data_IF_911667590769
#
_entry.id   IF_911667590769
#
_cell.length_a   1.000
_cell.length_b   1.000
_cell.length_c   1.000
_cell.angle_alpha   90.00
_cell.angle_beta   90.00
_cell.angle_gamma   90.00
#
_symmetry.space_group_name_H-M   'P 1'
#
loop_
_entity.id
_entity.type
_entity.pdbx_description
1 polymer ?
#
# COMPACT_ATOMS: atom_id res chain seq x y z
N UNK A 1 12.55 44.92 -7.00
CA UNK A 1 12.84 43.39 -6.61
C UNK A 1 14.25 43.76 -6.89
N UNK A 2 14.84 42.48 -6.13
CA UNK A 2 16.10 42.48 -5.69
C UNK A 2 17.01 40.81 -6.80
N UNK A 3 18.10 40.97 -6.52
CA UNK A 3 18.45 40.07 -7.75
C UNK A 3 18.09 38.35 -7.29
N UNK A 4 18.10 38.51 -5.41
CA UNK A 4 17.50 36.90 -4.98
C UNK A 4 15.89 36.40 -5.37
N UNK A 5 15.58 38.06 -5.09
CA UNK A 5 13.80 37.44 -5.31
C UNK A 5 13.38 37.31 -7.30
N UNK A 6 14.41 37.95 -8.00
CA UNK A 6 14.52 37.73 -9.27
C UNK A 6 14.89 36.42 -10.00
N UNK A 7 16.04 36.04 -9.18
CA UNK A 7 16.24 34.49 -9.07
C UNK A 7 14.83 33.19 -8.97
N UNK A 8 14.72 33.39 -7.77
CA UNK A 8 13.47 32.43 -6.85
C UNK A 8 12.21 32.66 -8.44
N UNK A 9 12.10 33.83 -9.27
CA UNK A 9 10.75 33.92 -9.67
C UNK A 9 11.03 33.57 -11.15
N UNK A 10 12.06 34.16 -11.98
CA UNK A 10 12.62 33.47 -13.30
C UNK A 10 11.91 32.55 -13.92
N UNK A 11 11.40 31.62 -13.20
CA UNK A 11 10.88 30.45 -14.08
C UNK A 11 9.46 31.08 -14.36
N UNK A 12 8.66 31.50 -13.50
CA UNK A 12 7.59 32.39 -13.85
C UNK A 12 7.11 33.01 -15.04
N UNK A 13 8.45 32.87 -15.99
CA UNK A 13 8.44 33.80 -17.30
C UNK A 13 8.22 32.89 -18.35
N UNK A 14 8.37 31.37 -17.94
CA UNK A 14 8.31 30.46 -18.84
C UNK A 14 7.52 29.33 -19.15
N UNK A 15 6.45 29.89 -18.28
CA UNK A 15 5.13 29.14 -18.27
C UNK A 15 4.43 29.74 -18.91
N UNK A 16 3.79 29.04 -20.36
CA UNK A 16 2.86 30.06 -21.38
C UNK A 16 1.30 29.68 -20.43
N UNK A 17 1.16 29.52 -19.32
CA UNK A 17 -0.03 29.35 -18.61
C UNK A 17 -0.11 30.53 -17.39
N UNK A 18 0.60 31.13 -17.45
CA UNK A 18 0.86 32.15 -16.42
C UNK A 18 0.45 33.12 -16.73
N UNK A 19 -0.99 33.55 -16.28
CA UNK A 19 -2.00 34.74 -16.52
C UNK A 19 -1.49 35.49 -15.62
N UNK A 20 -0.87 36.69 -16.12
CA UNK A 20 -0.04 37.99 -15.32
C UNK A 20 1.51 37.59 -14.68
N UNK A 21 2.16 37.98 -15.27
CA UNK A 21 3.76 38.12 -15.30
C UNK A 21 3.39 39.03 -14.56
N UNK A 22 4.41 39.12 -13.59
CA UNK A 22 4.51 40.50 -12.65
C UNK A 22 5.39 42.00 -12.95
N UNK A 23 5.41 43.14 -13.66
CA UNK A 23 6.29 43.64 -14.14
C UNK A 23 7.43 44.02 -13.75
N UNK A 24 7.48 43.97 -12.42
CA UNK A 24 8.91 43.93 -11.46
C UNK A 24 9.84 42.88 -12.09
N UNK A 25 9.26 42.56 -12.46
CA UNK A 25 10.55 40.83 -12.83
C UNK A 25 10.93 41.59 -14.19
N UNK A 26 10.47 41.74 -15.04
CA UNK A 26 10.31 42.05 -16.07
C UNK A 26 11.26 43.57 -16.60
N UNK A 27 11.00 44.72 -15.35
CA UNK A 27 11.67 45.63 -15.36
C UNK A 27 13.17 45.49 -14.62
N UNK A 28 13.54 44.39 -13.68
CA UNK A 28 14.45 43.83 -13.12
C UNK A 28 15.56 43.29 -14.24
N UNK A 29 14.97 42.40 -15.03
CA UNK A 29 15.81 41.44 -15.90
C UNK A 29 16.43 43.09 -17.07
N UNK A 30 15.97 43.98 -17.39
CA UNK A 30 16.10 44.38 -18.15
C UNK A 30 17.39 45.54 -17.43
N UNK A 31 17.31 45.72 -15.92
CA UNK A 31 18.13 46.53 -15.68
C UNK A 31 19.27 46.04 -14.96
N UNK A 32 19.29 44.55 -14.56
CA UNK A 32 20.58 43.31 -14.36
C UNK A 32 20.62 42.41 -15.07
N UNK A 33 21.82 42.74 -15.69
CA UNK A 33 22.51 42.12 -17.11
C UNK A 33 22.90 40.46 -16.26
N UNK A 34 23.37 40.27 -14.92
CA UNK A 34 23.60 38.74 -14.19
C UNK A 34 22.04 38.22 -14.71
N UNK A 35 21.07 38.75 -14.19
CA UNK A 35 20.19 38.10 -14.37
C UNK A 35 19.33 38.02 -15.71
N UNK A 36 19.52 38.89 -16.58
CA UNK A 36 19.46 38.51 -17.73
C UNK A 36 20.17 37.71 -18.64
N UNK A 37 21.35 37.49 -18.06
CA UNK A 37 22.35 36.47 -18.68
C UNK A 37 21.64 34.92 -17.87
N UNK A 38 21.52 35.25 -16.63
CA UNK A 38 20.83 33.51 -16.07
C UNK A 38 19.37 33.26 -17.20
N UNK A 39 18.42 34.16 -17.50
CA UNK A 39 17.57 33.74 -18.08
C UNK A 39 17.49 33.29 -19.22
N UNK A 40 18.43 34.20 -19.87
CA UNK A 40 18.50 33.59 -21.59
C UNK A 40 19.42 32.28 -21.50
N UNK A 41 19.85 31.70 -20.35
CA UNK A 41 20.64 30.12 -20.72
C UNK A 41 19.61 29.68 -19.61
N UNK A 42 18.61 29.79 -19.33
CA UNK A 42 17.59 28.83 -18.78
C UNK A 42 16.51 28.53 -19.91
N UNK A 43 16.32 29.41 -20.92
CA UNK A 43 15.48 29.67 -21.89
C UNK A 43 15.86 28.92 -23.06
N UNK A 44 17.52 29.19 -23.57
CA UNK A 44 18.37 28.01 -24.47
C UNK A 44 17.89 26.76 -24.20
N UNK A 45 18.43 26.58 -22.93
CA UNK A 45 18.43 25.35 -22.24
C UNK A 45 16.60 24.29 -22.53
N UNK A 46 15.71 25.46 -21.93
CA UNK A 46 14.39 24.72 -22.34
C UNK A 46 13.77 24.63 -24.00
N UNK A 47 14.50 25.90 -24.83
CA UNK A 47 14.15 25.59 -26.61
C UNK A 47 14.54 24.36 -26.76
N UNK A 48 16.24 23.69 -26.34
CA UNK A 48 17.08 22.79 -26.74
C UNK A 48 16.12 21.51 -26.03
N UNK A 49 15.01 21.41 -26.05
CA UNK A 49 14.22 20.21 -25.54
C UNK A 49 12.97 20.40 -26.61
N UNK A 50 13.19 19.49 -27.70
CA UNK A 50 12.14 19.28 -28.59
C UNK A 50 10.37 18.55 -27.36
N UNK A 51 9.93 19.52 -27.43
CA UNK A 51 8.47 19.19 -26.60
C UNK A 51 7.50 18.00 -27.56
N UNK A 52 6.91 17.29 -26.98
CA UNK A 52 6.36 15.71 -27.69
C UNK A 52 4.89 16.68 -27.39
N UNK A 53 4.40 16.76 -29.51
CA UNK A 53 2.96 17.37 -29.48
C UNK A 53 1.94 15.96 -28.93
N UNK A 54 1.49 15.84 -27.88
CA UNK A 54 0.52 15.37 -27.71
C UNK A 54 -1.01 16.10 -27.44
N UNK A 55 -1.50 15.51 -29.12
CA UNK A 55 -2.49 16.53 -29.27
C UNK A 55 -3.76 15.51 -28.55
N UNK A 56 -4.81 15.49 -27.55
CA UNK A 56 -5.47 14.69 -27.40
C UNK A 56 -6.54 14.60 -28.30
N UNK A 57 -6.85 13.43 -28.28
CA UNK A 57 -8.31 12.51 -29.35
C UNK A 57 -9.41 13.24 -29.54
N UNK A 58 -10.32 13.33 -30.21
CA UNK A 58 -11.52 14.36 -30.60
C UNK A 58 -12.22 13.37 -30.23
N UNK A 59 -12.89 13.77 -28.54
CA UNK A 59 -13.76 13.44 -27.74
C UNK A 59 -13.43 13.15 -26.32
N UNK A 60 -12.49 13.46 -26.02
CA UNK A 60 -11.71 13.27 -24.66
C UNK A 60 -12.68 14.06 -23.64
N UNK A 61 -12.70 15.46 -24.03
CA UNK A 61 -14.07 16.28 -23.12
C UNK A 61 -15.25 15.79 -22.63
N UNK A 62 -15.62 14.55 -23.95
CA UNK A 62 -16.94 14.40 -23.76
C UNK A 62 -16.98 12.62 -23.08
N UNK A 63 -16.16 12.30 -22.86
CA UNK A 63 -15.24 10.79 -22.62
C UNK A 63 -15.17 11.16 -20.79
N UNK A 64 -14.42 12.30 -20.92
CA UNK A 64 -14.18 12.79 -19.60
C UNK A 64 -15.57 12.69 -18.83
N UNK A 65 -16.72 13.92 -18.64
CA UNK A 65 -17.74 14.31 -18.70
C UNK A 65 -18.54 12.71 -18.27
N UNK A 66 -18.41 12.26 -19.43
CA UNK A 66 -19.20 10.90 -18.64
C UNK A 66 -19.19 10.53 -17.80
N UNK A 67 -17.49 10.09 -17.76
CA UNK A 67 -16.90 9.36 -16.59
C UNK A 67 -17.05 9.60 -15.50
N UNK A 68 -17.36 11.00 -14.86
CA UNK A 68 -17.90 11.84 -14.00
C UNK A 68 -19.20 11.60 -13.37
N UNK A 69 -20.06 11.44 -14.50
CA UNK A 69 -21.29 11.15 -14.01
C UNK A 69 -21.76 9.85 -13.81
N UNK A 70 -21.03 8.88 -14.30
CA UNK A 70 -21.05 7.32 -13.73
C UNK A 70 -20.30 6.36 -12.88
N UNK A 71 -20.38 7.56 -11.80
CA UNK A 71 -19.07 7.13 -10.71
C UNK A 71 -19.89 6.27 -9.79
N UNK A 72 -19.56 4.52 -10.39
CA UNK A 72 -19.54 3.65 -9.79
C UNK A 72 -17.91 3.39 -9.02
N UNK A 73 -17.72 1.94 -7.90
CA UNK A 73 -16.74 2.54 -7.38
C UNK A 73 -15.50 1.73 -8.25
N UNK A 74 -14.67 2.06 -8.35
CA UNK A 74 -12.91 1.96 -9.28
C UNK A 74 -12.91 0.86 -9.04
N UNK A 75 -13.07 -0.57 -10.15
CA UNK A 75 -12.63 -1.45 -9.76
C UNK A 75 -10.99 -1.57 -10.28
N UNK A 76 -10.30 -1.60 -8.96
CA UNK A 76 -8.96 -2.18 -9.01
C UNK A 76 -8.15 -2.30 -10.69
N UNK A 77 -7.56 -1.67 -11.42
CA UNK A 77 -6.87 -2.21 -12.80
C UNK A 77 -5.17 -2.41 -12.93
N UNK A 78 -4.87 -3.39 -13.01
CA UNK A 78 -3.94 -4.40 -12.91
C UNK A 78 -2.84 -2.95 -13.81
N UNK A 79 -1.95 -2.25 -12.76
CA UNK A 79 -0.91 -1.45 -13.52
C UNK A 79 0.58 -1.54 -14.10
N UNK A 80 0.52 -3.11 -13.69
CA UNK A 80 1.99 -3.52 -14.70
C UNK A 80 2.37 -4.00 -16.06
N UNK A 81 1.57 -3.33 -16.34
CA UNK A 81 1.75 -3.16 -18.11
C UNK A 81 2.38 -1.70 -18.81
N UNK A 82 3.25 -1.05 -18.20
CA UNK A 82 3.76 0.12 -18.26
C UNK A 82 5.22 0.10 -17.46
N UNK A 83 6.17 -0.65 -17.67
CA UNK A 83 7.65 -0.68 -17.46
C UNK A 83 8.29 -0.13 -18.62
N UNK A 84 8.13 1.37 -18.59
CA UNK A 84 9.32 2.21 -19.23
C UNK A 84 8.80 2.30 -20.75
N UNK A 85 7.52 3.42 -20.71
CA UNK A 85 6.96 4.10 -21.25
C UNK A 85 6.71 5.19 -20.72
N UNK A 86 6.69 5.28 -19.67
CA UNK A 86 6.04 6.56 -17.97
C UNK A 86 6.94 7.28 -17.70
N UNK A 87 8.28 6.87 -17.80
CA UNK A 87 9.72 7.79 -17.08
C UNK A 87 9.64 9.11 -16.86
N UNK A 88 9.11 10.02 -18.20
CA UNK A 88 9.03 11.09 -18.29
C UNK A 88 7.62 11.69 -17.63
N UNK A 89 6.92 11.08 -17.67
CA UNK A 89 5.28 12.10 -17.45
C UNK A 89 4.87 11.50 -16.00
N UNK A 90 5.62 11.09 -15.45
CA UNK A 90 5.02 10.60 -13.58
C UNK A 90 5.76 12.07 -12.94
N UNK A 91 6.94 12.18 -12.89
CA UNK A 91 7.53 13.07 -12.98
C UNK A 91 6.76 14.38 -13.02
N UNK A 92 6.38 15.06 -13.86
CA UNK A 92 5.68 16.20 -14.45
C UNK A 92 4.11 16.37 -13.64
N UNK A 93 3.73 14.95 -13.69
CA UNK A 93 2.38 15.01 -13.07
C UNK A 93 2.24 15.50 -11.61
N UNK A 94 2.98 14.53 -10.75
CA UNK A 94 3.92 15.53 -9.15
C UNK A 94 4.16 17.05 -8.80
N UNK A 95 4.53 17.66 -10.11
CA UNK A 95 5.60 19.31 -10.44
C UNK A 95 4.00 19.66 -10.53
N UNK A 96 3.02 19.45 -11.30
CA UNK A 96 2.01 20.51 -11.97
C UNK A 96 0.46 19.93 -10.54
N UNK A 97 0.44 19.33 -9.64
CA UNK A 97 -0.38 19.28 -8.57
C UNK A 97 0.45 19.84 -7.05
N UNK A 98 1.55 19.97 -7.44
CA UNK A 98 2.02 20.83 -6.25
C UNK A 98 2.58 22.38 -6.49
N UNK A 99 2.12 22.74 -7.70
CA UNK A 99 2.63 24.16 -8.01
C UNK A 99 0.64 24.53 -8.26
N UNK A 100 0.04 23.90 -8.56
CA UNK A 100 -1.01 24.54 -8.27
C UNK A 100 -2.27 24.91 -6.79
N UNK A 101 -1.68 23.54 -5.96
CA UNK A 101 -1.73 23.68 -4.64
C UNK A 101 -0.87 24.68 -3.91
N UNK A 102 0.38 25.30 -3.94
CA UNK A 102 0.69 25.95 -3.33
C UNK A 102 0.56 26.91 -3.00
N UNK A 103 -0.31 27.40 -3.89
CA UNK A 103 -0.92 28.93 -4.04
C UNK A 103 -2.20 29.07 -2.87
N UNK A 104 -2.54 27.57 -2.92
CA UNK A 104 -3.96 27.90 -1.76
C UNK A 104 -3.76 27.27 -0.49
N UNK A 105 -2.60 26.75 -0.32
CA UNK A 105 -2.39 26.28 1.28
C UNK A 105 -1.32 26.83 2.05
N UNK A 106 -0.30 27.69 1.01
CA UNK A 106 0.20 28.90 1.61
C UNK A 106 -0.41 30.20 2.61
N UNK A 107 -1.38 30.04 2.12
CA UNK A 107 -2.11 30.87 3.21
C UNK A 107 -2.75 30.73 4.76
N UNK A 108 -2.73 29.38 5.00
CA UNK A 108 -3.09 28.74 6.24
C UNK A 108 -2.25 28.63 7.42
N UNK A 109 -0.95 27.72 6.62
CA UNK A 109 0.19 27.28 7.61
C UNK A 109 1.26 27.78 7.23
N UNK A 110 2.17 27.96 7.73
CA UNK A 110 3.71 28.62 8.37
C UNK A 110 5.09 27.61 7.34
N UNK A 111 4.26 26.41 7.15
CA UNK A 111 5.58 25.18 6.55
C UNK A 111 4.81 25.04 5.37
N UNK A 112 6.31 25.79 4.46
CA UNK A 112 6.11 25.20 2.89
C UNK A 112 6.11 23.53 2.76
N UNK A 113 5.07 23.25 2.08
CA UNK A 113 5.08 21.61 1.17
C UNK A 113 5.64 21.51 0.18
N UNK A 114 5.95 22.68 -0.54
CA UNK A 114 6.34 22.49 -1.99
C UNK A 114 7.77 21.79 -1.57
N UNK A 115 8.56 21.85 -0.62
CA UNK A 115 9.78 20.81 -0.31
C UNK A 115 9.58 19.76 -0.46
N UNK A 116 8.96 19.29 0.83
CA UNK A 116 8.12 17.82 0.62
C UNK A 116 7.64 17.24 -0.66
N UNK A 117 7.35 17.16 -0.94
CA UNK A 117 7.16 17.21 -2.81
C UNK A 117 7.83 17.00 -3.81
N UNK A 118 8.82 18.43 -3.80
CA UNK A 118 9.98 18.30 -4.10
C UNK A 118 10.79 17.08 -3.96
N UNK A 119 11.38 16.84 -2.58
CA UNK A 119 12.28 16.07 -1.52
C UNK A 119 11.39 14.66 -2.73
N UNK A 120 10.90 13.96 -1.98
CA UNK A 120 9.61 13.15 -2.61
C UNK A 120 10.13 12.62 -4.23
N UNK A 121 10.37 13.61 -4.89
CA UNK A 121 10.06 13.40 -6.63
C UNK A 121 11.88 12.83 -6.99
N UNK A 122 12.70 13.41 -5.84
CA UNK A 122 14.36 13.25 -5.92
C UNK A 122 14.69 12.13 -5.57
N UNK A 123 13.66 11.35 -4.06
CA UNK A 123 13.64 10.10 -3.83
C UNK A 123 13.43 9.32 -5.06
N UNK A 124 12.57 9.32 -5.55
CA UNK A 124 11.71 8.40 -6.91
C UNK A 124 13.01 8.07 -7.95
N UNK A 125 13.45 9.42 -7.90
CA UNK A 125 14.59 9.26 -9.11
C UNK A 125 16.12 8.75 -8.67
N UNK A 126 16.48 8.54 -7.27
CA UNK A 126 17.57 8.15 -6.63
C UNK A 126 17.01 6.50 -6.95
N UNK A 127 15.77 5.97 -6.19
CA UNK A 127 15.44 4.36 -6.15
C UNK A 127 15.41 4.17 -7.52
N UNK A 128 14.61 5.15 -8.58
CA UNK A 128 14.69 4.35 -10.38
C UNK A 128 16.39 4.12 -10.71
N UNK A 129 17.42 3.86 -9.89
CA UNK A 129 18.71 3.80 -10.35
C UNK A 129 19.48 2.51 -10.05
N UNK A 130 18.46 2.05 -8.30
CA UNK A 130 19.00 1.03 -8.05
C UNK A 130 18.77 -0.53 -8.39
N UNK A 131 19.51 -1.34 -7.90
CA UNK A 131 19.23 -2.75 -9.52
C UNK A 131 18.70 -3.76 -8.49
N UNK A 132 18.77 -3.41 -7.00
CA UNK A 132 18.58 -4.58 -5.98
C UNK A 132 18.53 -3.75 -4.58
N UNK A 133 17.39 -4.15 -3.72
CA UNK A 133 17.43 -3.84 -2.35
C UNK A 133 16.95 -5.00 -1.48
N UNK A 134 17.73 -4.80 -0.01
CA UNK A 134 17.50 -5.86 0.96
C UNK A 134 17.20 -5.12 2.38
N UNK A 135 15.98 -5.28 2.73
CA UNK A 135 15.58 -4.52 4.29
C UNK A 135 15.55 -5.70 5.02
N UNK A 136 15.72 -5.32 6.22
CA UNK A 136 15.37 -5.98 7.69
C UNK A 136 14.89 -4.85 8.61
N UNK A 137 13.95 -5.54 9.29
CA UNK A 137 12.67 -5.12 9.50
C UNK A 137 12.43 -5.51 10.92
N UNK A 138 11.28 -5.03 11.88
CA UNK A 138 11.18 -6.05 12.93
C UNK A 138 9.17 -5.06 13.04
N UNK A 139 8.21 -5.54 13.34
CA UNK A 139 7.31 -5.15 12.76
C UNK A 139 6.39 -6.26 14.03
N UNK A 140 5.44 -5.34 14.61
CA UNK A 140 4.27 -5.88 15.57
C UNK A 140 3.12 -7.00 15.63
N UNK A 141 3.25 -8.27 15.29
CA UNK A 141 2.42 -8.51 14.46
C UNK A 141 2.70 -10.38 14.95
N UNK A 142 1.84 -11.15 14.56
CA UNK A 142 1.45 -12.67 14.81
C UNK A 142 2.71 -13.02 13.98
N UNK A 143 3.83 -14.07 14.99
CA UNK A 143 4.75 -14.83 13.15
C UNK A 143 4.29 -15.09 12.06
N UNK A 144 2.80 -15.75 12.06
CA UNK A 144 2.20 -16.68 11.14
C UNK A 144 0.97 -16.01 10.69
N UNK A 145 0.31 -14.87 11.00
CA UNK A 145 -0.91 -14.34 10.77
C UNK A 145 -0.26 -13.39 9.15
N UNK A 146 -1.24 -12.66 8.31
CA UNK A 146 -0.96 -11.92 7.42
C UNK A 146 -0.04 -10.90 7.72
N UNK A 147 0.96 -10.12 6.55
CA UNK A 147 1.56 -9.09 6.18
C UNK A 147 1.13 -8.10 6.77
N UNK A 148 0.10 -8.16 6.86
CA UNK A 148 -0.60 -5.99 7.25
C UNK A 148 -1.24 -6.22 8.59
N UNK A 149 -1.40 -7.35 8.98
CA UNK A 149 -1.91 -7.38 10.64
C UNK A 149 -0.62 -6.65 11.49
N UNK A 150 -1.36 -5.74 12.09
CA UNK A 150 -0.57 -5.52 13.52
C UNK A 150 -1.40 -5.73 14.16
N UNK A 151 -0.55 -6.14 15.74
CA UNK A 151 -1.31 -6.41 16.84
C UNK A 151 -0.55 -5.58 17.85
N UNK A 152 -1.22 -4.86 18.60
CA UNK A 152 -0.06 -3.46 19.54
C UNK A 152 0.15 -4.06 20.99
N UNK A 153 -0.63 -5.25 21.07
CA UNK A 153 -0.08 -5.27 22.35
C UNK A 153 0.77 -7.00 22.10
N UNK A 154 1.54 -7.41 20.81
CA UNK A 154 2.22 -8.68 20.29
C UNK A 154 3.57 -8.35 20.84
N UNK A 155 4.68 -8.47 20.98
CA UNK A 155 5.71 -8.18 20.57
C UNK A 155 6.46 -8.04 19.24
N UNK A 156 7.68 -7.58 18.81
CA UNK A 156 8.26 -7.50 17.14
C UNK A 156 8.59 -8.40 16.75
N UNK A 157 8.54 -9.06 15.56
CA UNK A 157 8.96 -10.48 15.24
C UNK A 157 9.68 -9.60 13.53
N UNK A 158 10.97 -10.65 13.55
CA UNK A 158 11.48 -9.60 12.32
C UNK A 158 10.85 -10.02 11.00
N UNK A 159 11.13 -9.16 9.90
CA UNK A 159 10.40 -9.48 8.80
C UNK A 159 11.31 -8.70 7.74
N UNK A 160 11.72 -10.00 6.68
CA UNK A 160 13.03 -9.51 5.56
C UNK A 160 11.97 -9.57 4.24
N UNK A 161 13.25 -8.31 3.80
CA UNK A 161 12.41 -8.14 2.05
C UNK A 161 13.62 -7.94 1.27
N UNK A 162 13.49 -8.98 0.32
CA UNK A 162 14.58 -8.84 -0.47
C UNK A 162 14.04 -7.90 -2.33
N UNK A 163 14.33 -7.42 -2.98
CA UNK A 163 13.80 -7.15 -4.37
C UNK A 163 15.23 -6.83 -5.28
N UNK A 164 14.99 -7.36 -6.68
CA UNK A 164 15.79 -7.63 -7.57
C UNK A 164 14.88 -6.81 -8.51
N UNK A 165 15.42 -5.54 -8.90
CA UNK A 165 14.78 -4.38 -10.05
C UNK A 165 15.20 -5.07 -11.46
N UNK A 166 15.64 -5.54 -11.66
CA UNK A 166 15.84 -6.00 -13.07
C UNK A 166 14.69 -7.08 -13.69
N UNK A 167 14.58 -6.75 -14.99
CA UNK A 167 13.53 -7.77 -15.88
C UNK A 167 13.62 -9.10 -15.54
N UNK A 168 12.73 -10.00 -15.66
CA UNK A 168 12.15 -9.59 -14.88
C UNK A 168 12.01 -9.17 -13.45
N UNK A 169 11.25 -8.01 -12.70
CA UNK A 169 10.97 -7.76 -11.62
C UNK A 169 10.77 -9.39 -10.24
N UNK A 170 11.77 -9.17 -9.85
CA UNK A 170 11.50 -10.24 -8.64
C UNK A 170 11.83 -9.76 -7.13
N UNK A 171 10.74 -10.16 -6.21
CA UNK A 171 11.05 -9.79 -4.63
C UNK A 171 10.68 -10.75 -3.60
N UNK A 172 11.07 -10.82 -2.69
CA UNK A 172 10.37 -11.68 -1.52
C UNK A 172 10.87 -11.00 -0.03
N UNK A 173 9.32 -11.77 0.47
CA UNK A 173 9.27 -11.03 1.58
C UNK A 173 8.96 -12.51 2.56
N UNK A 174 9.69 -12.36 3.91
CA UNK A 174 9.61 -13.14 5.03
C UNK A 174 9.21 -12.81 6.41
N UNK A 175 8.45 -13.66 7.06
CA UNK A 175 7.74 -13.91 8.42
C UNK A 175 8.55 -14.95 8.93
N UNK A 176 8.14 -15.31 10.57
CA UNK A 176 8.44 -16.46 10.74
C UNK A 176 6.79 -17.33 10.74
N UNK A 177 6.66 -18.17 9.83
CA UNK A 177 5.84 -19.35 9.42
C UNK A 177 4.99 -18.71 8.03
N UNK A 178 5.57 -17.69 7.22
CA UNK A 178 5.45 -17.14 5.76
C UNK A 178 6.18 -16.42 5.21
N UNK A 179 5.95 -17.07 3.68
CA UNK A 179 6.85 -16.45 2.56
C UNK A 179 6.03 -16.16 1.02
N UNK A 180 6.20 -15.15 1.01
CA UNK A 180 5.58 -14.69 -0.19
C UNK A 180 7.10 -14.63 -1.22
N UNK A 181 7.05 -14.63 -2.65
CA UNK A 181 7.79 -14.62 -3.39
C UNK A 181 7.19 -14.36 -4.93
N UNK A 182 7.76 -13.15 -5.37
CA UNK A 182 7.39 -13.11 -7.05
C UNK A 182 8.79 -13.74 -7.82
N UNK A 183 8.39 -14.78 -8.31
CA UNK A 183 9.77 -15.11 -8.80
C UNK A 183 10.46 -14.88 -10.57
N UNK A 184 9.59 -13.68 -10.92
CA UNK A 184 9.42 -12.82 -12.07
C UNK A 184 8.77 -13.54 -12.90
N UNK A 185 7.56 -14.30 -12.79
CA UNK A 185 6.09 -14.72 -13.15
C UNK A 185 5.09 -14.69 -12.86
N UNK A 186 5.08 -15.02 -11.27
CA UNK A 186 3.82 -15.18 -10.44
C UNK A 186 4.26 -15.06 -9.24
N UNK A 187 3.42 -14.64 -8.30
CA UNK A 187 3.54 -14.63 -6.66
C UNK A 187 2.76 -15.73 -6.34
N UNK A 188 3.57 -16.33 -5.37
CA UNK A 188 3.60 -17.29 -4.66
C UNK A 188 3.80 -17.04 -3.07
N UNK A 189 2.78 -17.49 -2.05
CA UNK A 189 2.59 -16.79 -0.66
C UNK A 189 2.34 -18.25 -0.34
N UNK A 190 3.52 -18.72 0.85
CA UNK A 190 3.56 -20.02 1.61
C UNK A 190 3.40 -19.53 2.79
N UNK A 191 2.58 -20.50 3.50
CA UNK A 191 2.00 -20.28 5.11
C UNK A 191 2.66 -21.69 5.73
N UNK A 192 2.92 -21.82 6.58
CA UNK A 192 3.08 -22.99 6.98
C UNK A 192 2.40 -23.71 8.11
N UNK A 193 2.34 -25.16 7.81
CA UNK A 193 3.09 -25.66 7.39
C UNK A 193 3.25 -26.14 5.63
N UNK A 194 2.18 -26.32 4.88
CA UNK A 194 1.92 -26.97 3.86
C UNK A 194 0.80 -25.62 3.14
N UNK A 195 0.33 -24.76 3.25
CA UNK A 195 -0.87 -23.87 2.99
C UNK A 195 0.17 -23.18 1.35
N UNK A 196 -0.04 -22.87 -0.11
CA UNK A 196 -0.13 -22.18 -0.51
C UNK A 196 -1.42 -21.46 -1.43
N UNK A 197 -0.74 -20.24 -1.81
CA UNK A 197 -1.91 -19.11 -2.60
C UNK A 197 -0.86 -18.71 -3.68
N UNK A 198 -1.23 -19.00 -5.02
CA UNK A 198 -1.12 -18.41 -5.83
C UNK A 198 -1.72 -17.33 -6.83
N UNK A 199 -0.83 -16.35 -6.90
CA UNK A 199 -1.72 -14.88 -8.33
C UNK A 199 -0.69 -14.89 -9.41
N UNK A 200 -0.96 -13.63 -10.20
CA UNK A 200 -0.52 -13.56 -11.18
C UNK A 200 0.83 -12.81 -11.02
N UNK A 201 0.65 -11.40 -11.49
CA UNK A 201 1.60 -10.30 -11.14
C UNK A 201 1.31 -9.77 -9.91
N UNK A 202 0.11 -10.18 -9.11
CA UNK A 202 -0.16 -9.32 -8.22
C UNK A 202 0.75 -9.36 -6.70
N UNK A 203 1.35 -8.35 -6.50
CA UNK A 203 1.50 -7.84 -5.08
C UNK A 203 1.12 -8.34 -3.97
N UNK A 204 -0.42 -8.59 -4.02
CA UNK A 204 -1.14 -8.53 -3.11
C UNK A 204 -1.04 -9.24 -1.83
N UNK A 205 -0.19 -10.31 -1.69
CA UNK A 205 0.00 -11.19 -0.34
C UNK A 205 0.62 -10.35 0.55
N UNK A 206 1.71 -9.52 0.22
CA UNK A 206 2.52 -8.94 1.62
C UNK A 206 1.87 -7.01 1.60
N UNK A 207 0.68 -6.94 1.01
CA UNK A 207 -0.34 -5.56 1.52
C UNK A 207 0.70 -4.68 1.75
N UNK A 208 0.38 -3.42 2.44
CA UNK A 208 1.35 -2.47 2.57
C UNK A 208 3.03 -2.34 2.57
N UNK A 209 3.71 -3.81 2.44
CA UNK A 209 4.68 -3.45 2.45
C UNK A 209 5.22 -3.83 0.95
N UNK A 210 4.38 -4.02 -0.35
CA UNK A 210 4.25 -3.50 -1.49
C UNK A 210 4.96 -2.23 -1.56
N UNK A 211 4.68 -1.46 -0.74
CA UNK A 211 5.42 0.38 -1.27
C UNK A 211 6.36 -0.34 -0.88
N UNK A 212 7.25 -0.85 0.31
CA UNK A 212 8.38 -0.79 -0.09
C UNK A 212 9.20 -1.07 -0.91
N UNK A 213 9.00 -2.11 -2.19
CA UNK A 213 9.26 -2.95 -2.83
C UNK A 213 8.58 -1.58 -3.94
N UNK A 214 8.03 -1.03 -4.25
CA UNK A 214 7.74 0.16 -5.10
C UNK A 214 7.82 1.44 -4.83
N UNK A 215 8.55 1.79 -4.34
CA UNK A 215 9.25 3.18 -3.86
C UNK A 215 8.31 4.37 -4.82
N UNK A 216 7.98 4.57 -6.26
CA UNK A 216 7.07 5.40 -6.93
C UNK A 216 5.54 4.79 -6.30
N UNK A 217 4.92 3.85 -5.56
CA UNK A 217 3.67 3.53 -5.15
C UNK A 217 3.65 4.42 -4.01
N UNK A 218 4.85 4.16 -3.32
CA UNK A 218 5.40 4.50 -1.66
C UNK A 218 4.96 6.16 -1.73
N UNK A 219 5.47 6.68 -2.64
CA UNK A 219 5.42 8.60 -2.74
C UNK A 219 4.24 8.96 -3.18
N UNK A 220 3.55 7.89 -4.22
CA UNK A 220 2.22 8.09 -4.88
C UNK A 220 1.29 8.18 -3.67
N UNK A 221 1.01 7.05 -2.99
CA UNK A 221 0.57 6.77 -1.84
C UNK A 221 0.58 7.81 -0.61
N UNK A 222 1.64 8.39 -0.16
CA UNK A 222 1.65 9.83 0.57
C UNK A 222 1.74 10.66 0.21
N UNK A 223 1.76 11.17 -1.19
CA UNK A 223 0.94 12.27 -1.66
C UNK A 223 -0.67 12.08 -1.71
N UNK A 224 -0.87 11.57 -2.03
CA UNK A 224 -2.70 10.63 -1.54
C UNK A 224 -2.95 10.93 -0.42
N UNK A 225 -2.21 10.48 0.43
CA UNK A 225 -2.42 10.96 2.29
C UNK A 225 -2.52 12.08 2.04
N UNK A 226 -1.67 12.70 2.13
CA UNK A 226 -1.38 14.43 2.23
C UNK A 226 -2.34 15.18 1.46
N UNK A 227 -3.22 14.07 0.49
CA UNK A 227 -4.47 14.95 0.00
C UNK A 227 -5.76 14.97 0.79
N UNK A 228 -5.97 13.29 2.01
CA UNK A 228 -7.03 13.29 2.54
C UNK A 228 -7.09 14.59 3.85
N UNK A 229 -8.30 14.89 4.23
CA UNK A 229 -8.85 15.63 5.22
C UNK A 229 -7.86 14.82 6.32
N UNK A 230 -7.25 15.62 7.76
CA UNK A 230 -7.03 15.53 8.69
C UNK A 230 -4.96 14.63 8.20
N UNK A 231 -4.81 14.57 7.36
CA UNK A 231 -3.48 13.84 7.20
C UNK A 231 -2.59 15.38 6.92
N UNK A 232 -1.14 14.84 7.37
CA UNK A 232 -0.15 16.04 7.69
C UNK A 232 1.32 15.66 6.67
N UNK A 233 2.34 16.14 6.03
CA UNK A 233 3.32 15.72 5.58
C UNK A 233 3.96 17.11 6.03
N UNK A 234 5.27 16.76 6.47
CA UNK A 234 6.73 17.63 6.72
C UNK A 234 7.76 16.94 6.56
N UNK A 235 8.94 17.70 6.03
CA UNK A 235 10.14 17.39 5.87
C UNK A 235 11.13 18.70 6.60
N UNK A 236 11.93 17.52 7.37
CA UNK A 236 12.92 18.24 8.36
C UNK A 236 14.35 17.42 8.29
N UNK A 237 15.05 18.53 8.53
CA UNK A 237 16.89 18.12 8.59
C UNK A 237 17.14 17.83 9.89
N UNK A 238 17.68 16.37 10.14
CA UNK A 238 17.74 15.81 11.35
C UNK A 238 19.13 15.60 11.91
N UNK A 239 19.75 15.68 12.82
CA UNK A 239 21.41 14.96 13.07
C UNK A 239 21.38 13.86 13.96
N UNK A 240 21.31 12.72 13.35
CA UNK A 240 21.56 11.28 14.31
C UNK A 240 22.41 11.35 15.19
N UNK A 241 22.14 9.92 16.42
CA UNK A 241 23.20 9.89 17.15
C UNK A 241 24.79 9.84 16.75
N UNK A 242 24.95 9.30 15.86
CA UNK A 242 26.10 9.30 15.41
C UNK A 242 26.69 10.74 14.27
N UNK A 243 25.70 12.27 14.66
CA UNK A 243 26.27 13.13 13.92
C UNK A 243 26.14 13.33 12.56
N UNK A 244 25.58 11.96 11.66
CA UNK A 244 25.38 12.41 10.54
C UNK A 244 23.98 13.20 10.42
N UNK A 245 23.82 14.00 9.32
CA UNK A 245 22.74 14.48 8.75
C UNK A 245 21.94 13.69 7.92
N UNK A 246 20.87 13.40 8.36
CA UNK A 246 19.26 12.88 7.68
C UNK A 246 18.36 14.14 7.35
N UNK A 247 17.69 13.75 5.99
CA UNK A 247 16.70 14.07 5.64
C UNK A 247 15.36 13.39 6.11
N UNK A 248 14.38 13.63 6.98
CA UNK A 248 13.38 13.43 7.63
C UNK A 248 12.19 13.72 7.10
N UNK A 249 11.26 12.90 6.61
CA UNK A 249 10.08 12.68 6.24
C UNK A 249 8.97 12.46 6.82
N UNK A 250 8.02 13.30 7.72
CA UNK A 250 6.97 12.88 8.63
C UNK A 250 5.30 12.45 8.19
N UNK A 251 5.20 11.99 7.58
CA UNK A 251 3.40 11.63 7.09
C UNK A 251 2.81 10.92 8.19
N UNK A 252 1.54 12.17 8.37
CA UNK A 252 0.25 11.70 9.36
C UNK A 252 -0.94 11.13 8.64
N UNK A 253 -0.90 10.24 9.26
CA UNK A 253 -2.03 9.44 8.19
C UNK A 253 -3.68 8.96 8.93
N UNK A 254 -5.07 9.06 8.75
CA UNK A 254 -5.93 8.97 8.98
C UNK A 254 -5.89 7.27 9.03
N UNK A 255 -6.45 6.53 10.31
CA UNK A 255 -7.77 5.06 9.71
C UNK A 255 -8.03 5.24 8.25
N UNK A 256 -8.17 4.45 7.35
CA UNK A 256 -9.16 4.37 6.38
C UNK A 256 -10.40 3.58 6.59
N UNK A 257 -11.51 3.28 5.55
CA UNK A 257 -12.46 3.00 5.41
C UNK A 257 -13.72 2.91 6.37
N UNK A 258 -14.46 2.47 6.68
CA UNK A 258 -15.99 2.49 7.34
C UNK A 258 -16.26 1.91 8.52
N UNK A 259 -15.95 2.03 9.42
CA UNK A 259 -15.77 1.70 11.27
C UNK A 259 -17.37 2.09 11.57
N UNK A 260 -18.56 0.52 11.83
CA UNK A 260 -19.90 0.59 12.33
C UNK A 260 -19.68 0.47 13.77
N UNK A 261 -18.35 -0.14 13.84
CA UNK A 261 -17.59 -0.23 15.27
C UNK A 261 -16.38 0.00 15.67
N UNK A 262 -15.78 -0.11 16.43
CA UNK A 262 -14.39 -0.66 16.45
C UNK A 262 -13.75 -1.51 16.18
N UNK A 263 -14.16 -3.09 15.62
CA UNK A 263 -13.73 -3.96 14.71
C UNK A 263 -12.42 -3.95 14.13
N UNK A 264 -11.08 -4.33 14.53
CA UNK A 264 -10.14 -4.22 13.42
C UNK A 264 -9.34 -2.86 13.44
N UNK A 265 -10.58 -1.56 14.02
CA UNK A 265 -9.60 -0.47 14.14
C UNK A 265 -7.97 -0.83 14.39
N UNK A 266 -6.98 -0.38 14.01
CA UNK A 266 -5.54 -0.36 14.30
C UNK A 266 -5.28 -1.52 13.80
N UNK A 267 -5.89 -2.59 13.58
CA UNK A 267 -5.14 -3.86 13.37
C UNK A 267 -4.61 -4.01 12.28
N UNK A 268 -4.45 -3.33 11.33
CA UNK A 268 -3.61 -2.61 10.07
C UNK A 268 -2.91 -1.23 10.08
N UNK A 269 -1.69 -1.02 9.24
CA UNK A 269 -1.54 0.44 9.19
C UNK A 269 -2.48 1.08 8.28
N UNK A 270 -3.25 0.56 7.86
CA UNK A 270 -4.30 1.56 6.82
C UNK A 270 -5.54 1.67 7.45
N UNK A 271 -6.05 0.53 8.70
CA UNK A 271 -6.90 0.69 9.74
C UNK A 271 -6.25 1.40 11.03
N UNK A 272 -5.84 2.17 10.59
CA UNK A 272 -5.01 3.12 12.08
C UNK A 272 -4.74 4.48 11.53
N UNK A 273 -5.13 5.30 12.86
CA UNK A 273 -4.11 6.19 12.56
C UNK A 273 -2.42 6.39 13.08
N UNK A 274 -1.88 6.82 12.28
CA UNK A 274 -0.36 6.70 12.07
C UNK A 274 0.68 7.87 11.84
N UNK A 275 1.52 7.68 12.48
CA UNK A 275 2.76 8.39 11.75
C UNK A 275 3.82 7.74 11.15
N UNK A 276 4.02 8.21 10.12
CA UNK A 276 5.22 7.31 9.63
C UNK A 276 6.27 8.01 9.42
N UNK A 277 7.51 7.89 9.85
CA UNK A 277 8.80 8.47 9.83
C UNK A 277 9.48 7.73 8.77
N UNK A 278 10.28 8.61 7.60
CA UNK A 278 11.20 7.97 7.17
C UNK A 278 12.54 9.10 6.94
N UNK A 279 13.81 8.24 6.99
CA UNK A 279 14.92 9.08 6.93
C UNK A 279 15.79 8.43 5.60
N UNK A 280 16.12 9.39 5.05
CA UNK A 280 16.69 9.63 3.90
C UNK A 280 18.15 10.34 4.08
N UNK A 281 19.24 9.22 3.55
CA UNK A 281 20.38 9.85 2.99
C UNK A 281 20.74 10.96 2.26
N UNK A 282 21.67 11.76 2.67
CA UNK A 282 20.86 13.36 1.98
C UNK A 282 21.37 13.83 0.22
N UNK A 283 22.34 12.87 0.05
CA UNK A 283 23.40 13.57 -1.09
C UNK A 283 22.77 12.48 -1.67
N UNK A 284 22.26 10.53 -2.04
CA UNK A 284 21.36 9.88 -2.61
C UNK A 284 20.33 10.21 -2.78
N UNK A 285 19.72 10.54 -1.32
CA UNK A 285 18.39 10.47 -1.11
C UNK A 285 17.88 9.40 -1.03
N UNK A 286 18.29 7.99 -0.95
CA UNK A 286 17.87 6.15 -0.59
C UNK A 286 17.37 6.75 0.17
N UNK A 287 16.86 5.72 1.14
CA UNK A 287 16.34 5.18 2.24
C UNK A 287 16.94 4.58 3.00
N UNK A 288 16.88 5.15 4.16
CA UNK A 288 18.30 4.61 5.59
C UNK A 288 17.22 3.60 6.21
N UNK A 289 16.15 4.54 6.56
CA UNK A 289 15.49 4.04 8.10
C UNK A 289 13.66 4.02 7.65
N UNK A 290 12.81 3.54 8.35
CA UNK A 290 11.39 3.59 8.33
C UNK A 290 10.89 3.47 9.70
N UNK A 291 9.85 4.05 10.26
CA UNK A 291 9.76 3.64 11.43
C UNK A 291 7.59 3.97 11.47
N UNK A 292 7.07 3.42 11.69
CA UNK A 292 5.29 3.35 11.78
C UNK A 292 5.21 3.16 13.38
N UNK A 293 4.55 4.23 13.83
CA UNK A 293 3.73 4.31 15.09
C UNK A 293 2.11 4.60 15.14
N UNK A 294 1.42 3.99 15.78
CA UNK A 294 0.03 3.73 15.27
C UNK A 294 -0.33 4.52 17.01
N UNK A 295 -1.30 5.51 16.80
CA UNK A 295 -1.63 6.51 17.80
C UNK A 295 -2.80 5.75 18.49
N UNK A 296 -2.70 5.84 20.23
CA UNK A 296 -3.19 5.25 20.99
C UNK A 296 -4.12 6.27 21.58
N UNK A 297 -5.35 5.90 22.46
CA UNK A 297 -5.51 6.79 23.24
C UNK A 297 -4.19 6.85 24.75
N UNK A 298 -3.31 5.88 24.97
CA UNK A 298 -2.66 5.66 25.97
C UNK A 298 -1.23 6.35 25.44
N UNK A 299 -1.24 6.50 24.33
CA UNK A 299 0.02 7.10 23.17
C UNK A 299 0.45 6.51 22.23
N UNK A 300 1.64 7.00 21.48
CA UNK A 300 1.57 5.90 20.20
C UNK A 300 2.53 5.18 20.37
N UNK A 301 2.32 3.92 20.00
CA UNK A 301 2.78 2.60 19.69
C UNK A 301 3.74 2.24 18.31
N UNK A 302 4.90 1.81 18.45
CA UNK A 302 6.19 1.36 17.29
C UNK A 302 5.58 0.14 16.64
N UNK A 303 5.28 0.05 15.81
CA UNK A 303 4.65 -1.14 14.86
C UNK A 303 5.48 -1.56 13.62
N UNK A 304 6.60 -0.62 13.41
CA UNK A 304 7.37 -1.34 12.26
C UNK A 304 8.56 -0.25 12.68
N UNK A 305 9.74 -0.86 12.25
CA UNK A 305 10.85 0.00 12.37
C UNK A 305 12.06 -1.20 11.00
N UNK A 306 12.58 -0.33 10.51
CA UNK A 306 13.70 -0.78 9.78
C UNK A 306 14.97 -0.56 10.14
N UNK A 307 15.68 -2.05 10.57
CA UNK A 307 16.79 -2.20 11.50
C UNK A 307 18.02 -1.90 10.56
N UNK A 308 18.35 -2.32 9.07
CA UNK A 308 19.21 -2.24 8.01
C UNK A 308 18.62 -2.18 6.21
N UNK A 309 18.81 -0.96 5.80
CA UNK A 309 18.31 -0.66 4.06
C UNK A 309 19.75 -1.11 3.76
N UNK A 310 20.21 -1.86 2.82
CA UNK A 310 21.08 -2.29 1.83
C UNK A 310 20.60 -2.29 0.47
N UNK A 311 21.25 -1.24 -0.22
CA UNK A 311 21.15 -1.46 -2.04
C UNK A 311 22.47 -1.96 -2.61
N UNK A 312 22.25 -2.23 -3.65
CA UNK A 312 22.99 -3.09 -5.15
C UNK A 312 24.01 -4.22 -4.76
N UNK A 313 23.71 -4.78 -3.46
CA UNK A 313 24.81 -6.15 -3.02
C UNK A 313 24.48 -7.14 -4.10
N UNK A 314 25.29 -7.73 -3.69
CA UNK A 314 25.34 -9.66 -4.80
C UNK A 314 23.88 -10.22 -4.04
N UNK A 315 23.04 -10.42 -4.80
CA UNK A 315 22.02 -11.48 -3.92
C UNK A 315 22.36 -13.00 -5.03
N UNK A 316 21.41 -14.03 -3.76
CA UNK A 316 21.64 -15.50 -3.98
C UNK A 316 20.98 -15.64 -4.82
N UNK A 317 20.56 -15.91 -6.77
CA UNK A 317 19.74 -16.18 -7.62
C UNK A 317 18.77 -17.03 -7.18
N UNK A 318 19.08 -18.31 -5.91
CA UNK A 318 18.23 -18.89 -5.76
C UNK A 318 17.07 -18.45 -4.78
N UNK A 319 17.26 -17.36 -4.24
CA UNK A 319 16.69 -16.54 -3.34
C UNK A 319 15.01 -16.70 -4.00
N UNK A 320 14.69 -15.88 -5.14
CA UNK A 320 13.62 -15.81 -5.68
C UNK A 320 12.75 -17.31 -6.07
N UNK A 321 13.12 -18.39 -5.55
CA UNK A 321 12.85 -19.38 -6.10
C UNK A 321 12.29 -19.83 -4.69
N UNK A 322 10.97 -20.66 -4.28
CA UNK A 322 10.16 -21.35 -3.21
C UNK A 322 10.31 -22.65 -3.66
N UNK A 323 10.47 -23.64 -2.98
CA UNK A 323 10.83 -25.07 -2.44
C UNK A 323 9.22 -25.23 -1.93
N UNK A 324 8.31 -25.54 -2.28
CA UNK A 324 7.05 -26.40 -1.50
C UNK A 324 6.77 -27.60 -1.16
N UNK A 325 6.62 -28.01 0.02
CA UNK A 325 6.42 -29.63 0.04
C UNK A 325 5.25 -30.08 -0.41
N UNK A 326 5.49 -31.56 -1.37
CA UNK A 326 4.44 -32.21 -1.85
C UNK A 326 3.50 -32.63 -1.36
N UNK A 327 3.22 -32.00 -0.20
CA UNK A 327 1.20 -32.08 0.47
C UNK A 327 0.86 -30.44 0.65
N UNK A 328 1.27 -29.73 -0.25
CA UNK A 328 0.88 -28.38 -0.28
C UNK A 328 -0.62 -28.18 -0.56
N UNK A 329 -1.04 -27.73 0.35
CA UNK A 329 -2.68 -27.23 -0.10
C UNK A 329 -2.79 -25.92 -0.98
N UNK A 330 -3.50 -25.98 -1.74
CA UNK A 330 -3.86 -24.84 -2.21
C UNK A 330 -5.10 -23.97 -1.87
N UNK A 331 -4.98 -22.73 -1.84
CA UNK A 331 -5.41 -21.16 -1.40
C UNK A 331 -6.32 -20.36 -2.76
N UNK A 332 -7.36 -20.61 -2.16
CA UNK A 332 -8.01 -18.97 -3.16
C UNK A 332 -8.70 -19.90 -4.72
N UNK A 333 -8.38 -20.94 -4.90
CA UNK A 333 -8.93 -21.45 -5.95
C UNK A 333 -10.14 -21.85 -5.76
N UNK A 334 -11.18 -21.24 -5.80
CA UNK A 334 -12.48 -21.79 -5.20
C UNK A 334 -13.35 -21.97 -6.66
N UNK A 335 -13.00 -22.90 -7.69
CA UNK A 335 -13.94 -23.22 -8.97
C UNK A 335 -15.54 -23.61 -8.18
N UNK A 336 -16.74 -23.03 -9.07
CA UNK A 336 -17.94 -23.14 -9.26
C UNK A 336 -17.82 -24.22 -8.90
N UNK A 337 -18.88 -24.95 -7.76
CA UNK A 337 -19.57 -26.31 -7.60
C UNK A 337 -20.54 -26.36 -8.20
N UNK A 338 -20.42 -27.47 -8.74
CA UNK A 338 -22.12 -27.89 -9.79
C UNK A 338 -23.46 -27.71 -9.38
N UNK A 339 -23.50 -26.61 -8.12
CA UNK A 339 -24.95 -26.16 -7.25
C UNK A 339 -24.84 -24.63 -6.80
N UNK A 340 -23.68 -24.03 -7.49
CA UNK A 340 -22.98 -22.67 -7.03
C UNK A 340 -24.46 -21.76 -6.79
N UNK A 341 -25.18 -21.88 -7.90
CA UNK A 341 -26.13 -20.67 -7.56
C UNK A 341 -26.87 -20.61 -6.11
N UNK A 342 -27.37 -22.15 -5.83
CA UNK A 342 -27.86 -21.66 -4.81
C UNK A 342 -26.34 -21.23 -3.29
N UNK A 343 -25.55 -21.26 -3.44
CA UNK A 343 -24.52 -20.56 -2.26
C UNK A 343 -24.15 -19.32 -2.65
N UNK A 344 -24.14 -18.66 -3.80
CA UNK A 344 -23.79 -17.47 -4.22
C UNK A 344 -25.62 -16.54 -3.99
N UNK A 345 -26.49 -17.32 -3.64
CA UNK A 345 -27.60 -16.69 -3.02
C UNK A 345 -27.72 -16.29 -1.63
N UNK A 346 -26.98 -16.79 -0.84
CA UNK A 346 -27.25 -16.96 0.33
C UNK A 346 -26.84 -15.48 0.89
N UNK A 347 -27.16 -14.96 2.23
CA UNK A 347 -26.50 -13.61 2.61
C UNK A 347 -25.70 -14.32 3.72
N UNK A 348 -24.69 -13.16 4.26
CA UNK A 348 -23.84 -13.89 4.96
C UNK A 348 -24.22 -14.70 5.98
N UNK A 349 -25.31 -14.37 7.09
CA UNK A 349 -25.70 -14.93 7.99
C UNK A 349 -25.97 -16.17 7.70
N UNK A 350 -26.65 -16.71 6.40
CA UNK A 350 -27.18 -18.49 6.07
C UNK A 350 -25.58 -18.33 5.88
N UNK A 351 -24.74 -18.13 4.92
CA UNK A 351 -23.52 -18.65 5.10
C UNK A 351 -22.58 -19.40 6.45
N UNK A 352 -22.85 -18.39 7.39
CA UNK A 352 -22.04 -18.72 8.45
C UNK A 352 -22.89 -19.93 9.25
N UNK A 353 -23.72 -19.61 8.85
CA UNK A 353 -24.81 -20.85 9.55
C UNK A 353 -24.24 -22.62 9.38
N UNK A 354 -24.35 -22.40 7.15
CA UNK A 354 -24.54 -23.19 7.11
C UNK A 354 -22.77 -23.67 7.54
N UNK A 355 -21.95 -23.09 7.43
CA UNK A 355 -20.67 -23.58 7.73
C UNK A 355 -20.11 -24.26 9.15
N UNK A 356 -21.32 -23.10 9.65
CA UNK A 356 -21.14 -24.19 11.58
C UNK A 356 -21.53 -25.66 11.18
N UNK A 357 -22.69 -25.38 10.86
CA UNK A 357 -23.69 -27.04 11.06
C UNK A 357 -22.89 -27.72 10.29
N UNK A 358 -22.35 -27.40 8.87
CA UNK A 358 -21.11 -28.86 8.71
C UNK A 358 -20.06 -29.30 9.28
N UNK A 359 -19.22 -28.37 10.05
CA UNK A 359 -18.54 -28.79 11.11
C UNK A 359 -19.32 -28.96 12.51
N UNK A 360 -20.21 -28.84 12.82
CA UNK A 360 -21.19 -29.48 13.61
C UNK A 360 -21.21 -30.98 13.28
N UNK A 361 -21.90 -31.44 12.25
CA UNK A 361 -22.06 -32.53 11.61
C UNK A 361 -20.99 -33.24 11.12
N UNK A 362 -19.57 -32.99 11.41
CA UNK A 362 -18.38 -33.27 10.45
C UNK A 362 -18.92 -33.56 9.01
N UNK A 363 -19.71 -33.15 8.44
CA UNK A 363 -19.86 -32.81 6.87
C UNK A 363 -18.25 -32.36 6.32
N UNK A 364 -17.35 -32.95 5.83
CA UNK A 364 -16.51 -31.82 5.89
C UNK A 364 -16.60 -31.50 3.91
N UNK A 365 -17.34 -32.37 3.16
CA UNK A 365 -17.49 -32.17 1.72
C UNK A 365 -18.33 -30.76 1.76
N UNK A 366 -19.59 -30.30 2.80
CA UNK A 366 -20.14 -29.37 2.93
C UNK A 366 -19.76 -28.06 3.41
N UNK A 367 -18.51 -28.39 4.48
CA UNK A 367 -17.73 -27.61 4.75
C UNK A 367 -17.16 -26.98 3.66
N UNK A 368 -16.08 -27.80 2.97
CA UNK A 368 -15.25 -27.25 2.23
C UNK A 368 -16.05 -26.37 1.16
N UNK A 369 -17.29 -26.35 0.72
CA UNK A 369 -18.06 -24.92 -0.05
C UNK A 369 -17.78 -24.07 0.71
N UNK A 370 -17.70 -23.65 2.24
CA UNK A 370 -17.72 -22.22 2.54
C UNK A 370 -15.81 -22.28 2.81
N UNK A 371 -15.02 -22.63 2.52
CA UNK A 371 -13.65 -22.82 3.13
C UNK A 371 -12.99 -21.94 2.21
N UNK A 372 -11.68 -21.20 2.44
CA UNK A 372 -11.01 -20.52 1.49
C UNK A 372 -9.83 -21.14 1.21
N UNK A 373 -9.61 -22.64 1.16
CA UNK A 373 -8.84 -23.28 0.65
C UNK A 373 -9.24 -24.98 -0.11
N UNK A 374 -8.63 -25.59 -0.76
CA UNK A 374 -9.14 -26.61 -1.56
C UNK A 374 -9.59 -27.72 -0.44
N UNK A 375 -9.01 -27.71 0.79
CA UNK A 375 -9.97 -28.67 2.07
C UNK A 375 -9.24 -28.49 3.31
N UNK A 376 -10.01 -28.74 4.27
CA UNK A 376 -9.19 -28.38 5.69
C UNK A 376 -8.41 -29.53 6.32
N UNK A 377 -7.10 -29.35 6.99
CA UNK A 377 -6.83 -29.87 7.30
C UNK A 377 -6.82 -30.40 8.50
N UNK A 378 -6.55 -31.55 9.29
CA UNK A 378 -7.07 -32.53 10.24
C UNK A 378 -6.83 -31.86 11.52
N UNK A 379 -6.31 -30.75 11.77
CA UNK A 379 -6.09 -29.93 12.49
C UNK A 379 -7.21 -28.82 12.78
N UNK A 380 -7.93 -28.41 12.48
CA UNK A 380 -9.21 -27.52 11.96
C UNK A 380 -10.30 -28.67 11.90
N UNK A 381 -10.13 -29.95 11.56
CA UNK A 381 -11.53 -30.78 11.69
C UNK A 381 -11.62 -31.31 12.96
N UNK A 382 -10.25 -31.45 13.61
CA UNK A 382 -10.33 -31.75 14.91
C UNK A 382 -10.92 -30.65 16.15
N UNK A 383 -10.49 -29.28 15.84
CA UNK A 383 -10.92 -28.34 16.18
C UNK A 383 -12.47 -28.00 16.32
N UNK A 384 -13.03 -27.54 14.73
CA UNK A 384 -14.43 -27.46 14.44
C UNK A 384 -15.26 -28.88 14.91
N UNK A 385 -14.88 -29.97 14.91
CA UNK A 385 -16.00 -31.09 14.36
C UNK A 385 -16.33 -31.14 15.85
N UNK A 386 -17.82 -31.37 15.58
CA UNK A 386 -18.83 -31.85 16.52
C UNK A 386 -19.04 -30.61 17.50
N UNK A 387 -18.77 -29.42 16.97
CA UNK A 387 -19.10 -28.03 17.70
C UNK A 387 -20.90 -27.78 17.86
N UNK A 388 -21.06 -26.69 18.75
CA UNK A 388 -22.73 -26.76 18.87
C UNK A 388 -22.61 -25.41 18.73
N UNK A 389 -23.69 -24.84 17.90
CA UNK A 389 -23.64 -23.62 17.66
C UNK A 389 -24.61 -22.75 18.75
N UNK A 390 -24.61 -22.03 19.58
CA UNK A 390 -25.35 -21.73 20.60
C UNK A 390 -25.86 -20.15 19.88
N UNK A 391 -24.81 -19.25 19.27
CA UNK A 391 -25.14 -17.90 18.91
C UNK A 391 -24.98 -17.43 17.47
N UNK A 392 -25.56 -17.08 16.38
CA UNK A 392 -25.23 -16.08 15.15
C UNK A 392 -26.09 -14.71 15.69
N UNK A 393 -25.10 -13.89 15.83
CA UNK A 393 -25.66 -12.30 15.67
C UNK A 393 -25.97 -11.62 14.42
N UNK A 394 -25.91 -10.71 13.91
CA UNK A 394 -26.14 -9.65 12.76
C UNK A 394 -24.74 -9.39 12.27
N UNK A 395 -25.07 -9.77 11.15
CA UNK A 395 -23.58 -9.39 10.19
C UNK A 395 -23.33 -7.96 10.31
N UNK A 396 -22.15 -7.60 10.04
CA UNK A 396 -22.04 -5.76 10.18
C UNK A 396 -20.51 -6.13 9.12
N UNK A 397 -19.90 -4.79 8.61
CA UNK A 397 -19.04 -4.66 8.21
C UNK A 397 -18.06 -3.52 9.21
N UNK A 398 -16.85 -3.45 8.48
CA UNK A 398 -15.75 -2.69 9.76
C UNK A 398 -14.40 -2.54 9.06
N UNK A 399 -13.28 -1.26 8.99
CA UNK A 399 -12.28 -0.77 8.28
C UNK A 399 -12.53 -1.07 6.74
N UNK A 400 -11.86 -1.62 5.79
CA UNK A 400 -11.28 -1.74 5.04
C UNK A 400 -11.99 -2.89 4.39
N UNK A 401 -11.81 -4.50 4.94
CA UNK A 401 -12.69 -5.34 4.90
C UNK A 401 -13.62 -5.60 3.87
N UNK A 402 -13.34 -5.85 2.79
CA UNK A 402 -14.76 -6.26 1.68
C UNK A 402 -15.79 -7.39 2.49
N UNK A 403 -15.37 -7.67 3.18
CA UNK A 403 -16.56 -8.91 3.27
C UNK A 403 -17.64 -8.02 4.52
N UNK A 404 -17.87 -9.44 5.50
CA UNK A 404 -18.53 -9.46 6.48
C UNK A 404 -18.33 -10.19 7.76
N UNK A 405 -18.63 -9.76 8.96
CA UNK A 405 -18.22 -9.92 10.11
C UNK A 405 -19.90 -10.43 11.09
N UNK A 406 -19.61 -11.94 11.08
CA UNK A 406 -20.67 -12.24 12.08
C UNK A 406 -20.36 -12.98 13.36
N UNK A 407 -20.83 -12.13 14.23
CA UNK A 407 -20.84 -12.85 15.48
C UNK A 407 -21.17 -13.78 15.64
N UNK A 408 -20.43 -14.61 16.39
CA UNK A 408 -21.17 -16.04 17.22
C UNK A 408 -20.34 -15.97 18.23
N UNK A 409 -21.42 -17.50 19.08
CA UNK A 409 -20.96 -18.55 20.32
C UNK A 409 -20.97 -19.61 19.80
N UNK A 410 -19.92 -20.10 20.22
CA UNK A 410 -20.10 -21.65 20.08
C UNK A 410 -19.56 -22.84 20.62
N UNK A 411 -19.65 -23.94 20.92
CA UNK A 411 -19.43 -24.88 22.20
C UNK A 411 -18.45 -25.64 21.29
N UNK A 412 -17.17 -25.69 21.46
CA UNK A 412 -16.52 -26.81 20.83
C UNK A 412 -16.51 -27.89 21.38
N UNK A 413 -15.99 -29.05 21.02
CA UNK A 413 -15.86 -30.41 21.56
C UNK A 413 -15.85 -31.10 23.25
N UNK A 414 -14.68 -29.98 23.28
CA UNK A 414 -13.69 -30.12 25.23
C UNK A 414 -14.83 -29.60 25.98
N UNK A 415 -15.84 -29.03 25.40
CA UNK A 415 -17.19 -28.01 26.15
C UNK A 415 -16.43 -26.45 26.57
N UNK A 416 -15.35 -26.22 25.96
CA UNK A 416 -14.98 -24.63 26.49
C UNK A 416 -16.06 -24.17 25.15
N UNK A 417 -16.44 -22.51 26.00
CA UNK A 417 -17.31 -21.77 24.49
C UNK A 417 -16.29 -20.84 24.14
N UNK A 418 -16.46 -20.65 22.91
CA UNK A 418 -15.85 -19.47 22.06
C UNK A 418 -16.71 -17.94 21.24
N UNK A 419 -16.41 -16.97 22.08
CA UNK A 419 -17.18 -16.26 21.02
C UNK A 419 -16.22 -15.33 20.92
N UNK A 420 -16.44 -14.66 19.43
CA UNK A 420 -16.27 -14.30 17.93
C UNK A 420 -16.43 -13.47 16.98
N UNK A 421 -15.97 -13.19 15.80
CA UNK A 421 -16.52 -12.72 14.72
C UNK A 421 -15.94 -13.59 13.44
N UNK A 422 -16.34 -14.21 12.83
CA UNK A 422 -16.30 -14.77 11.37
C UNK A 422 -16.37 -14.17 10.52
N UNK A 423 -14.89 -13.82 9.68
CA UNK A 423 -14.79 -13.12 8.57
C UNK A 423 -15.10 -14.16 7.23
N UNK A 424 -16.46 -13.53 6.34
CA UNK A 424 -16.68 -14.07 5.41
C UNK A 424 -16.76 -13.42 4.11
N UNK A 425 -15.91 -13.69 3.10
CA UNK A 425 -16.33 -12.52 1.95
C UNK A 425 -16.68 -13.38 0.52
N UNK A 426 -17.15 -12.71 -0.30
CA UNK A 426 -17.96 -13.17 -1.11
C UNK A 426 -17.10 -12.72 -2.55
N UNK A 427 -16.46 -11.70 -2.66
CA UNK A 427 -15.52 -11.11 -4.10
C UNK A 427 -14.44 -12.11 -4.77
N UNK A 428 -14.62 -13.75 -4.50
CA UNK A 428 -14.35 -14.54 -5.51
C UNK A 428 -15.22 -14.75 -7.00
N UNK A 429 -14.53 -15.59 -7.82
CA UNK A 429 -15.09 -15.57 -8.85
C UNK A 429 -16.67 -16.69 -9.00
N UNK A 430 -16.41 -17.26 -7.82
CA UNK A 430 -17.64 -17.89 -7.80
C UNK A 430 -18.86 -17.21 -6.84
N UNK A 431 -18.45 -16.32 -6.43
CA UNK A 431 -19.38 -14.90 -5.83
C UNK A 431 -20.48 -15.85 -4.67
N UNK A 432 -19.80 -16.98 -3.84
CA UNK A 432 -20.32 -17.39 -3.23
C UNK A 432 -19.09 -16.69 -1.69
N UNK A 433 -20.10 -16.84 -0.20
CA UNK A 433 -19.38 -16.56 0.76
C UNK A 433 -18.58 -17.84 1.49
N UNK A 434 -16.84 -17.21 1.73
CA UNK A 434 -16.30 -18.07 2.09
C UNK A 434 -15.75 -17.61 3.79
N UNK A 435 -15.35 -18.46 4.30
CA UNK A 435 -14.17 -18.01 5.73
C UNK A 435 -12.96 -17.61 5.22
N UNK A 436 -12.81 -16.25 5.60
CA UNK A 436 -11.68 -15.56 5.14
C UNK A 436 -10.59 -15.50 6.78
N UNK A 437 -11.11 -16.03 7.68
CA UNK A 437 -10.73 -15.69 9.09
C UNK A 437 -11.75 -15.84 10.88
N UNK A 438 -11.15 -15.34 11.40
CA UNK A 438 -12.45 -15.52 12.56
C UNK A 438 -12.61 -16.81 12.92
N UNK A 439 -11.57 -17.89 13.02
CA UNK A 439 -12.44 -19.05 13.76
C UNK A 439 -11.95 -19.12 15.17
#
# INVERSE_FOLDING_TARGET
MNCREAQERMTDLLDASAHATDPSLHDHLEACPVCEKMYSELKKTLEAFPAPRVAASTGFTEAVMNAIQDTKPIRQRNPFRVWRAGLAAAAALVVCAGASFGLWYVKTSGTKPVTAFRFLGEAVHAMARVQAMHIKAEMRTLPNDNFEMIALDQDMVPVELWADFSEPLRWRVEKPGRIAVLDGEKSTLFIRPNMVARAGDSPGFVGWMTSLINVEDLLSNEVSLANEQGSEISLTYETSAEGETEDVLRVEAKAQGTYVNDWLKDSSIADSDNLRVYRFEPETKLLKGLEIYVHTPQGDVLVFETKDVSYDLPQDETLFALQLPEDAVTVGELAPVSDNEKYAKMDPREAAQNFFQACAQNDWDEMAKYWFASSADDRIKQYLGGLQVIELGSAFQSGLYPGWFIPYEIKLKDGSTKKHNLAMRNDNDAHRYVVDGGI
#
